data_IF_003612241293
#
_entry.id   IF_003612241293
#
_cell.length_a   1.000
_cell.length_b   1.000
_cell.length_c   1.000
_cell.angle_alpha   90.00
_cell.angle_beta   90.00
_cell.angle_gamma   90.00
#
_symmetry.space_group_name_H-M   'P 1'
#
loop_
_entity.id
_entity.type
_entity.pdbx_description
1 polymer ?
#
# COMPACT_ATOMS: atom_id res chain seq x y z
N UNK A 1 1.50 1.97 -13.22
CA UNK A 1 2.65 2.95 -13.25
C UNK A 1 3.67 2.20 -12.09
N UNK A 2 5.40 1.87 -12.34
CA UNK A 2 6.22 1.45 -11.87
C UNK A 2 6.22 0.30 -12.51
N UNK A 3 5.52 -0.58 -13.15
CA UNK A 3 4.79 -2.28 -13.73
C UNK A 3 4.46 -2.06 -15.27
N UNK A 4 4.54 -3.33 -15.62
CA UNK A 4 4.09 -3.34 -17.03
C UNK A 4 3.50 -5.02 -16.54
N UNK A 5 2.42 -5.22 -17.32
CA UNK A 5 1.91 -6.67 -17.11
C UNK A 5 1.39 -6.93 -18.05
N UNK A 6 1.09 -8.68 -18.43
CA UNK A 6 0.86 -9.32 -19.56
C UNK A 6 -0.42 -10.21 -19.13
N UNK A 7 -1.40 -10.70 -20.19
CA UNK A 7 -2.20 -11.80 -20.03
C UNK A 7 -2.15 -12.80 -21.32
N UNK A 8 -2.17 -14.25 -20.83
CA UNK A 8 -2.13 -14.76 -22.05
C UNK A 8 -2.82 -15.86 -21.98
N UNK A 9 -3.50 -16.95 -22.83
CA UNK A 9 -4.12 -18.03 -23.00
C UNK A 9 -2.98 -19.38 -22.77
N UNK A 10 -3.19 -20.52 -21.63
CA UNK A 10 -2.61 -21.17 -21.61
C UNK A 10 -2.41 -22.36 -22.76
N UNK A 11 -1.06 -22.65 -22.96
CA UNK A 11 -0.37 -23.02 -23.87
C UNK A 11 -0.26 -24.77 -23.46
N UNK A 12 -1.18 -25.70 -25.02
CA UNK A 12 -1.27 -26.97 -24.37
C UNK A 12 0.17 -27.82 -24.00
N UNK A 13 0.15 -28.50 -23.05
CA UNK A 13 1.42 -28.90 -22.72
C UNK A 13 2.35 -28.22 -21.76
N UNK A 14 1.94 -27.27 -21.61
CA UNK A 14 2.76 -25.95 -20.74
C UNK A 14 2.90 -26.16 -19.39
N UNK A 15 3.83 -26.76 -18.74
CA UNK A 15 3.90 -27.01 -17.53
C UNK A 15 3.97 -26.02 -16.04
N UNK A 16 4.91 -25.14 -16.71
CA UNK A 16 5.22 -23.27 -16.52
C UNK A 16 5.58 -22.76 -17.54
N UNK A 17 5.97 -21.13 -16.90
CA UNK A 17 6.34 -20.35 -18.25
C UNK A 17 7.27 -19.50 -17.03
N UNK A 18 8.67 -19.31 -18.45
CA UNK A 18 9.67 -18.35 -17.53
C UNK A 18 9.32 -16.74 -18.26
N UNK A 19 9.00 -15.46 -17.55
CA UNK A 19 9.15 -14.47 -18.49
C UNK A 19 10.09 -13.34 -18.13
N UNK A 20 10.16 -12.80 -18.81
CA UNK A 20 11.60 -11.66 -18.88
C UNK A 20 10.67 -10.36 -19.81
N UNK A 21 11.47 -9.51 -19.29
CA UNK A 21 11.45 -8.05 -19.78
C UNK A 21 12.31 -7.38 -20.37
N UNK A 22 12.61 -6.15 -20.83
CA UNK A 22 13.59 -5.76 -22.12
C UNK A 22 13.06 -3.90 -22.28
N UNK A 23 13.75 -3.59 -21.87
CA UNK A 23 13.37 -1.87 -21.94
C UNK A 23 14.42 -1.32 -20.60
N UNK A 24 14.72 0.28 -21.19
CA UNK A 24 15.24 1.17 -20.59
C UNK A 24 17.40 0.31 -19.84
N UNK A 25 17.56 -0.10 -21.58
CA UNK A 25 18.73 -0.50 -21.41
C UNK A 25 19.02 -2.17 -20.48
N UNK A 26 17.74 -2.27 -19.66
CA UNK A 26 18.13 -3.99 -19.76
C UNK A 26 17.19 -4.65 -20.51
N UNK A 27 17.72 -5.97 -20.80
CA UNK A 27 18.02 -7.06 -21.92
C UNK A 27 17.59 -8.52 -20.95
N UNK A 28 16.44 -8.85 -21.32
CA UNK A 28 15.80 -10.23 -20.95
C UNK A 28 15.89 -10.70 -19.84
N UNK A 29 15.30 -9.57 -18.39
CA UNK A 29 15.53 -10.02 -17.20
C UNK A 29 14.84 -10.53 -16.85
N UNK A 30 14.89 -11.71 -16.06
CA UNK A 30 14.05 -12.66 -15.78
C UNK A 30 12.97 -12.25 -14.57
N UNK A 31 11.69 -12.28 -14.46
CA UNK A 31 10.81 -11.82 -13.28
C UNK A 31 10.62 -12.71 -12.46
N UNK A 32 10.56 -12.64 -10.99
CA UNK A 32 10.09 -13.95 -9.68
C UNK A 32 9.30 -14.53 -10.18
N UNK A 33 9.12 -15.77 -10.15
CA UNK A 33 7.87 -17.29 -10.57
C UNK A 33 6.64 -16.30 -10.14
N UNK A 34 6.67 -16.07 -8.41
CA UNK A 34 5.37 -15.66 -7.89
C UNK A 34 4.85 -14.55 -8.58
N UNK A 35 5.34 -13.84 -9.53
CA UNK A 35 4.88 -13.13 -10.20
C UNK A 35 4.11 -13.68 -11.54
N UNK A 36 4.04 -14.46 -11.85
CA UNK A 36 3.69 -15.49 -13.12
C UNK A 36 2.55 -16.01 -12.29
N UNK A 37 1.33 -15.48 -12.81
CA UNK A 37 0.21 -16.42 -12.22
C UNK A 37 -0.99 -16.94 -13.04
N UNK A 38 -1.45 -18.41 -12.35
CA UNK A 38 -2.80 -18.51 -13.15
C UNK A 38 -4.15 -18.49 -12.57
N UNK A 39 -4.91 -17.87 -13.45
CA UNK A 39 -6.44 -17.77 -13.14
C UNK A 39 -7.24 -18.82 -13.99
N UNK A 40 -6.63 -20.31 -14.12
CA UNK A 40 -7.07 -21.39 -14.90
C UNK A 40 -7.43 -21.12 -16.31
N UNK A 41 -8.10 -20.02 -17.31
CA UNK A 41 -8.59 -20.02 -18.63
C UNK A 41 -7.43 -18.77 -18.76
N UNK A 42 -6.82 -18.26 -17.93
CA UNK A 42 -5.32 -16.94 -18.77
C UNK A 42 -4.11 -17.30 -17.77
N UNK A 43 -3.34 -16.77 -18.43
CA UNK A 43 -2.20 -16.65 -17.00
C UNK A 43 -1.88 -15.12 -16.95
N UNK A 44 -1.50 -14.27 -15.97
CA UNK A 44 -1.29 -12.99 -15.61
C UNK A 44 0.39 -13.04 -15.60
N UNK A 45 1.37 -12.15 -15.60
CA UNK A 45 2.37 -11.61 -15.35
C UNK A 45 2.81 -10.16 -14.93
N UNK A 46 3.35 -10.16 -13.95
CA UNK A 46 3.53 -8.75 -13.82
C UNK A 46 5.01 -8.35 -13.23
N UNK A 47 5.48 -7.92 -14.16
CA UNK A 47 7.13 -7.04 -13.91
C UNK A 47 6.81 -5.65 -13.10
N UNK A 48 7.59 -5.69 -11.96
CA UNK A 48 7.16 -4.53 -11.25
C UNK A 48 8.87 -4.18 -11.06
N UNK A 49 8.85 -2.79 -9.94
CA UNK A 49 9.77 -1.64 -9.97
C UNK A 49 10.55 -1.67 -11.02
N UNK A 50 9.84 -1.47 -12.22
CA UNK A 50 10.56 -0.72 -13.27
C UNK A 50 10.49 1.02 -13.12
N UNK A 51 11.93 1.60 -14.08
CA UNK A 51 11.46 2.98 -14.56
C UNK A 51 10.87 3.19 -15.50
N UNK A 52 10.84 4.74 -15.24
CA UNK A 52 9.54 4.92 -16.75
C UNK A 52 10.66 5.21 -17.97
N UNK A 53 10.08 4.46 -18.90
CA UNK A 53 10.28 3.61 -20.01
C UNK A 53 9.30 3.13 -21.32
N UNK A 54 10.07 2.24 -22.19
CA UNK A 54 9.19 1.39 -22.83
C UNK A 54 9.89 -0.04 -22.38
N UNK A 55 8.47 -1.13 -22.54
CA UNK A 55 9.13 -1.80 -22.43
C UNK A 55 8.63 -3.33 -22.91
N UNK A 56 9.05 -4.45 -23.14
CA UNK A 56 8.60 -5.61 -23.78
C UNK A 56 8.67 -6.61 -22.97
N UNK A 57 7.42 -7.52 -22.93
CA UNK A 57 7.49 -8.65 -21.96
C UNK A 57 7.57 -9.92 -23.12
N UNK A 58 8.73 -11.11 -22.85
CA UNK A 58 8.74 -12.13 -23.60
C UNK A 58 8.35 -13.12 -22.94
N UNK A 59 7.43 -14.38 -23.03
CA UNK A 59 6.92 -14.74 -22.56
C UNK A 59 7.38 -16.39 -22.76
N UNK A 60 7.56 -17.59 -22.50
CA UNK A 60 8.43 -18.78 -22.60
C UNK A 60 7.61 -19.73 -21.85
N UNK A 61 6.65 -20.66 -23.01
CA UNK A 61 6.53 -21.94 -22.68
C UNK A 61 7.59 -22.85 -22.07
N UNK A 62 7.37 -23.45 -20.86
CA UNK A 62 7.78 -24.51 -20.15
C UNK A 62 7.70 -26.07 -20.28
N UNK A 63 8.10 -26.84 -21.16
CA UNK A 63 7.91 -28.20 -21.31
C UNK A 63 8.72 -28.95 -20.86
N UNK A 64 8.85 -30.20 -20.38
CA UNK A 64 9.72 -30.69 -20.01
C UNK A 64 11.08 -30.31 -19.34
N UNK A 65 10.93 -29.07 -18.81
CA UNK A 65 12.02 -28.91 -18.21
C UNK A 65 12.30 -27.64 -18.95
N UNK A 66 12.18 -27.75 -20.26
CA UNK A 66 13.36 -26.57 -21.24
C UNK A 66 12.26 -25.68 -22.09
N UNK A 67 12.65 -24.47 -21.92
CA UNK A 67 12.00 -23.25 -22.66
C UNK A 67 11.69 -23.47 -24.28
N UNK A 68 10.50 -23.44 -24.81
CA UNK A 68 9.53 -23.66 -25.81
C UNK A 68 9.96 -22.26 -26.79
N UNK A 69 9.12 -21.90 -27.96
CA UNK A 69 8.86 -20.67 -28.59
C UNK A 69 8.37 -19.55 -27.83
N UNK A 70 9.37 -18.73 -27.54
CA UNK A 70 8.29 -17.30 -26.92
C UNK A 70 7.64 -16.62 -27.57
N UNK A 71 6.69 -15.82 -27.26
CA UNK A 71 6.05 -14.47 -27.64
C UNK A 71 6.40 -13.25 -27.06
N UNK A 72 6.49 -11.92 -27.43
CA UNK A 72 6.80 -11.50 -27.18
C UNK A 72 5.61 -10.09 -27.24
N UNK A 73 5.43 -9.46 -26.25
CA UNK A 73 4.50 -8.20 -26.08
C UNK A 73 4.68 -7.19 -27.40
N UNK A 74 4.12 -6.13 -27.63
CA UNK A 74 3.68 -5.01 -28.48
C UNK A 74 4.52 -4.70 -26.80
N UNK A 75 5.17 -2.80 -27.47
CA UNK A 75 6.08 -1.91 -26.29
C UNK A 75 4.93 -1.60 -25.30
N UNK A 76 5.09 -1.86 -24.06
CA UNK A 76 4.31 -1.11 -22.64
C UNK A 76 4.52 0.34 -22.24
N UNK A 77 4.35 0.81 -22.32
CA UNK A 77 4.41 1.99 -21.34
C UNK A 77 4.91 2.12 -20.01
N UNK A 78 5.87 2.41 -19.16
CA UNK A 78 6.05 2.65 -18.13
C UNK A 78 5.97 4.21 -17.54
N UNK A 79 5.17 4.42 -16.25
CA UNK A 79 5.10 5.76 -16.28
C UNK A 79 5.47 6.02 -14.28
N UNK A 80 5.86 6.54 -14.02
CA UNK A 80 6.44 7.29 -12.31
C UNK A 80 5.21 7.24 -11.52
N UNK A 81 5.08 6.76 -10.42
CA UNK A 81 4.42 7.15 -9.44
C UNK A 81 4.61 8.83 -9.55
N UNK A 82 3.27 9.63 -8.70
CA UNK A 82 3.81 11.00 -8.17
C UNK A 82 4.20 11.04 -6.91
N UNK A 83 5.31 11.31 -6.50
CA UNK A 83 6.00 11.76 -5.53
C UNK A 83 5.70 12.87 -4.61
N UNK A 84 4.84 13.25 -5.21
CA UNK A 84 4.33 14.94 -3.96
C UNK A 84 3.72 15.21 -2.68
N UNK A 85 3.77 15.75 -1.84
CA UNK A 85 3.63 16.12 -1.10
C UNK A 85 4.32 16.11 0.12
N UNK A 86 3.97 15.78 1.33
CA UNK A 86 4.89 15.91 2.68
C UNK A 86 5.37 14.29 2.93
N UNK A 87 5.40 13.48 2.62
CA UNK A 87 5.98 11.93 2.56
C UNK A 87 7.34 12.30 2.10
N UNK A 88 7.48 12.75 1.26
CA UNK A 88 8.79 13.37 0.41
C UNK A 88 9.57 15.12 0.93
N UNK A 89 9.28 15.10 1.88
CA UNK A 89 10.13 15.92 2.21
C UNK A 89 10.88 16.09 3.10
N UNK A 90 12.30 17.02 3.08
CA UNK A 90 13.82 16.72 3.16
C UNK A 90 14.28 15.95 2.13
N UNK A 91 13.69 15.59 0.80
CA UNK A 91 14.26 14.63 -0.47
C UNK A 91 14.05 13.39 -0.18
N UNK A 92 12.94 12.75 1.12
CA UNK A 92 13.10 11.53 1.47
C UNK A 92 12.38 10.98 0.37
N UNK A 93 12.53 9.49 0.43
CA UNK A 93 11.49 8.60 -0.25
C UNK A 93 11.11 7.36 0.54
N UNK A 94 10.00 7.43 1.09
CA UNK A 94 9.60 6.23 1.74
C UNK A 94 9.79 5.23 0.85
N UNK A 95 9.91 4.16 1.71
CA UNK A 95 9.60 2.27 1.24
C UNK A 95 10.64 1.55 0.76
N UNK A 96 10.94 0.55 -0.52
CA UNK A 96 12.11 -0.10 -0.83
C UNK A 96 12.49 0.33 -2.05
N UNK A 97 11.68 1.20 -2.32
CA UNK A 97 11.36 2.12 -3.80
C UNK A 97 12.45 3.06 -4.36
N UNK A 98 13.25 3.37 -5.11
CA UNK A 98 14.12 5.05 -5.84
C UNK A 98 13.11 6.06 -5.93
N UNK A 99 13.60 7.00 -6.20
CA UNK A 99 12.40 8.29 -6.53
C UNK A 99 12.06 7.99 -8.10
N UNK A 100 12.70 6.85 -8.71
CA UNK A 100 12.13 6.76 -10.44
C UNK A 100 11.96 5.35 -10.44
N UNK A 101 11.37 4.24 -9.70
CA UNK A 101 10.67 3.79 -9.49
C UNK A 101 11.10 2.25 -9.38
N UNK A 102 12.68 2.00 -9.52
CA UNK A 102 13.02 1.14 -9.45
C UNK A 102 13.15 0.31 -7.63
N UNK A 103 13.62 -0.34 -7.48
CA UNK A 103 14.01 -1.54 -6.21
C UNK A 103 15.11 -1.16 -5.78
N UNK A 104 15.03 -0.58 -4.58
CA UNK A 104 16.81 -0.13 -3.48
C UNK A 104 17.25 -1.16 -3.64
N UNK A 105 18.52 -0.98 -3.77
CA UNK A 105 19.51 -1.97 -3.92
C UNK A 105 19.34 -2.61 -2.27
N UNK A 106 20.15 -3.76 -2.37
CA UNK A 106 20.06 -4.77 -1.50
C UNK A 106 18.65 -5.05 -0.50
N UNK A 107 17.47 -4.38 -1.07
CA UNK A 107 16.13 -4.90 -0.75
C UNK A 107 15.65 -6.32 -0.92
N UNK A 108 14.70 -6.74 0.45
CA UNK A 108 14.81 -8.17 0.25
C UNK A 108 13.43 -8.38 0.55
N UNK A 109 13.32 -9.06 -0.76
CA UNK A 109 11.69 -9.19 -1.09
C UNK A 109 10.68 -10.41 -0.30
N UNK A 110 9.86 -9.98 -0.50
CA UNK A 110 9.05 -11.63 0.73
C UNK A 110 7.64 -11.27 -0.20
N UNK A 111 7.56 -12.30 -0.96
CA UNK A 111 6.09 -12.58 -1.19
C UNK A 111 4.72 -13.38 -0.45
N UNK A 112 4.03 -13.09 -0.39
CA UNK A 112 2.92 -13.16 1.02
C UNK A 112 1.43 -13.86 -0.17
N UNK A 113 1.48 -15.33 0.08
CA UNK A 113 0.03 -16.16 -0.96
C UNK A 113 -0.65 -15.95 0.45
N UNK A 114 -2.20 -16.35 -0.07
CA UNK A 114 -2.88 -17.68 1.01
C UNK A 114 -2.53 -18.34 1.39
N UNK A 115 -1.65 -19.26 0.76
CA UNK A 115 -1.12 -20.19 0.97
C UNK A 115 0.26 -20.52 1.98
N UNK A 116 0.93 -19.31 1.92
CA UNK A 116 2.17 -18.73 2.25
C UNK A 116 2.45 -17.61 3.26
N UNK A 117 1.19 -17.02 3.46
CA UNK A 117 0.97 -16.27 4.82
C UNK A 117 1.90 -16.58 6.32
N UNK A 118 1.27 -18.04 6.77
CA UNK A 118 1.94 -18.39 7.65
C UNK A 118 3.11 -19.26 7.59
N UNK A 119 3.77 -18.92 6.60
CA UNK A 119 5.33 -20.33 6.99
C UNK A 119 6.03 -18.99 5.72
N UNK A 120 6.26 -17.88 4.97
CA UNK A 120 7.13 -17.32 4.79
C UNK A 120 8.15 -17.42 5.60
N UNK A 121 9.22 -16.70 5.42
CA UNK A 121 10.05 -16.80 6.67
C UNK A 121 11.75 -16.23 6.03
N UNK A 122 12.24 -15.54 6.30
CA UNK A 122 13.68 -14.17 6.49
C UNK A 122 14.70 -14.16 7.67
N UNK A 123 15.69 -14.03 7.41
CA UNK A 123 16.90 -14.04 8.06
C UNK A 123 17.15 -12.48 8.10
N UNK A 124 16.18 -11.95 9.61
CA UNK A 124 16.11 -10.75 9.69
C UNK A 124 17.65 -10.29 10.66
N UNK A 125 18.32 -9.41 10.85
CA UNK A 125 19.29 -8.51 11.10
C UNK A 125 19.14 -8.45 12.60
N UNK A 126 19.39 -8.81 14.38
CA UNK A 126 19.13 -8.33 15.23
C UNK A 126 17.79 -8.66 15.65
N UNK A 127 16.86 -9.50 15.20
CA UNK A 127 15.76 -10.91 15.55
C UNK A 127 16.59 -11.33 16.16
N UNK A 128 15.39 -11.39 17.21
CA UNK A 128 15.80 -12.45 18.67
C UNK A 128 15.89 -14.32 18.41
N UNK A 129 15.50 -14.44 17.12
CA UNK A 129 14.92 -15.80 16.81
C UNK A 129 14.98 -15.72 15.01
N UNK A 130 16.35 -16.63 14.44
CA UNK A 130 16.38 -16.92 13.01
C UNK A 130 16.12 -18.12 12.67
N UNK A 131 15.89 -18.32 11.66
CA UNK A 131 14.71 -17.73 10.54
C UNK A 131 13.23 -16.75 11.14
N UNK A 132 12.89 -15.85 11.24
CA UNK A 132 11.63 -15.35 11.64
C UNK A 132 10.73 -15.81 10.89
N UNK A 133 9.63 -16.59 11.24
CA UNK A 133 8.66 -17.30 10.71
C UNK A 133 6.94 -16.94 10.54
N UNK A 134 6.91 -16.42 9.26
CA UNK A 134 5.70 -15.43 9.40
C UNK A 134 5.71 -14.17 8.75
N UNK A 135 4.68 -13.59 8.48
CA UNK A 135 4.93 -11.67 8.34
C UNK A 135 5.00 -11.21 9.61
N UNK A 136 4.35 -10.80 10.28
CA UNK A 136 4.11 -10.20 11.62
C UNK A 136 5.53 -10.66 12.51
N UNK A 137 6.29 -11.76 12.85
CA UNK A 137 7.69 -11.99 12.99
C UNK A 137 8.58 -11.31 12.39
N UNK A 138 8.56 -11.65 11.22
CA UNK A 138 9.24 -10.74 10.71
C UNK A 138 9.48 -9.45 10.43
N UNK A 139 8.71 -8.84 10.55
CA UNK A 139 8.19 -7.39 11.40
C UNK A 139 8.65 -7.17 12.21
N UNK A 140 8.32 -7.79 13.38
CA UNK A 140 8.75 -7.65 15.18
C UNK A 140 10.31 -7.83 14.52
N UNK A 141 11.35 -8.58 13.93
CA UNK A 141 12.28 -8.46 13.33
C UNK A 141 12.99 -6.63 13.12
N UNK A 142 12.48 -6.74 12.07
CA UNK A 142 12.85 -5.09 11.30
C UNK A 142 12.39 -3.97 12.79
N UNK A 143 11.47 -4.25 13.50
CA UNK A 143 11.04 -3.41 14.66
C UNK A 143 11.77 -3.19 15.52
N UNK A 144 12.87 -3.91 15.49
CA UNK A 144 14.94 -4.15 16.15
C UNK A 144 15.54 -2.84 15.84
N UNK A 145 15.20 -2.52 14.82
CA UNK A 145 16.14 -1.10 13.87
C UNK A 145 17.06 -1.79 13.58
N UNK A 146 17.58 -2.88 13.65
CA UNK A 146 18.91 -3.46 12.90
C UNK A 146 18.96 -3.34 11.84
N UNK A 147 17.90 -3.77 11.25
CA UNK A 147 18.58 -4.54 9.78
C UNK A 147 18.39 -3.01 8.65
N UNK A 148 19.18 -3.00 8.16
CA UNK A 148 19.04 -1.61 7.30
C UNK A 148 18.64 -2.07 6.11
N UNK A 149 18.39 -3.00 5.41
CA UNK A 149 17.69 -3.74 4.17
C UNK A 149 16.69 -3.08 3.73
N UNK A 150 16.11 -2.45 2.68
CA UNK A 150 14.75 -2.19 2.69
C UNK A 150 13.86 -3.47 2.13
N UNK A 151 12.90 -3.36 3.17
CA UNK A 151 12.07 -4.30 3.09
C UNK A 151 10.67 -4.00 2.13
N UNK A 152 10.60 -5.00 1.22
CA UNK A 152 9.03 -5.37 0.26
C UNK A 152 8.75 -6.16 0.26
N UNK A 153 7.57 -6.08 1.03
CA UNK A 153 6.76 -7.23 1.35
C UNK A 153 5.72 -7.05 -0.07
N UNK A 154 5.36 -8.22 -0.57
CA UNK A 154 3.90 -8.54 -1.77
C UNK A 154 3.00 -9.30 -1.59
N UNK A 155 2.09 -8.70 -1.64
CA UNK A 155 0.87 -9.32 -1.46
C UNK A 155 0.12 -9.84 -2.65
N UNK A 156 -0.03 -11.22 -2.87
CA UNK A 156 -0.96 -11.83 -4.15
C UNK A 156 -1.76 -12.40 -3.70
N UNK A 157 -2.51 -12.18 -4.25
CA UNK A 157 -4.52 -12.70 -4.61
C UNK A 157 -5.19 -12.27 -2.99
N UNK A 158 -6.25 -12.64 -2.62
CA UNK A 158 -7.33 -12.49 -1.83
C UNK A 158 -6.26 -13.07 -0.26
N UNK A 159 -5.75 -12.28 0.64
CA UNK A 159 -4.98 -12.40 2.13
C UNK A 159 -5.95 -12.78 3.08
N UNK A 160 -6.34 -13.37 3.82
CA UNK A 160 -7.45 -13.59 4.96
C UNK A 160 -6.14 -13.49 6.07
N UNK A 161 -6.78 -13.36 7.60
CA UNK A 161 -6.60 -13.64 8.60
C UNK A 161 -4.97 -14.79 8.41
N UNK A 162 -4.27 -13.81 9.40
CA UNK A 162 -2.47 -14.91 9.05
C UNK A 162 -2.45 -15.35 10.51
N UNK A 163 -1.82 -16.19 10.97
CA UNK A 163 -1.96 -17.20 12.34
C UNK A 163 -1.38 -16.63 13.38
N UNK A 164 -0.80 -15.46 12.99
CA UNK A 164 -0.05 -14.31 14.08
C UNK A 164 -0.11 -13.13 13.57
N UNK A 165 -0.81 -12.56 14.43
CA UNK A 165 -1.52 -10.59 14.70
C UNK A 165 -1.17 -10.39 15.64
N UNK A 166 -0.73 -8.91 15.71
CA UNK A 166 -1.16 -7.80 16.86
C UNK A 166 -2.54 -7.68 16.84
N UNK A 167 -3.34 -8.19 17.45
CA UNK A 167 -4.98 -7.34 17.76
C UNK A 167 -5.80 -7.33 16.55
N UNK A 168 -5.62 -8.16 15.93
CA UNK A 168 -5.86 -8.07 14.25
C UNK A 168 -5.60 -7.84 13.28
N UNK A 169 -4.11 -6.54 13.61
CA UNK A 169 -3.78 -5.64 12.53
C UNK A 169 -1.96 -7.11 12.27
N UNK A 170 -1.90 -6.55 11.24
CA UNK A 170 -0.47 -6.72 10.97
C UNK A 170 0.42 -5.29 11.09
N UNK A 171 1.04 -4.84 11.93
CA UNK A 171 1.77 -4.14 12.23
C UNK A 171 3.35 -3.76 12.34
N UNK A 172 3.47 -2.98 11.45
CA UNK A 172 4.83 -2.00 11.25
C UNK A 172 5.49 -1.67 11.78
N UNK A 173 6.69 -1.69 12.45
CA UNK A 173 7.37 -0.94 12.94
C UNK A 173 8.85 -0.89 12.67
N UNK A 174 9.79 0.12 12.74
CA UNK A 174 10.87 -0.33 12.97
C UNK A 174 12.10 0.53 13.46
N UNK A 175 11.37 0.94 14.64
CA UNK A 175 12.41 2.13 15.84
C UNK A 175 12.82 2.92 15.65
N UNK A 176 11.71 3.67 14.11
CA UNK A 176 12.27 4.63 13.72
C UNK A 176 13.82 4.73 13.31
N UNK A 177 14.34 3.66 12.77
CA UNK A 177 15.84 3.57 12.26
C UNK A 177 15.70 4.02 10.30
N UNK A 178 16.88 5.22 11.36
CA UNK A 178 16.82 6.49 9.93
C UNK A 178 17.26 5.61 8.20
N UNK A 179 17.76 4.56 8.80
CA UNK A 179 18.38 3.80 7.41
C UNK A 179 17.28 2.38 7.12
N UNK A 180 16.11 2.80 7.70
CA UNK A 180 15.21 1.65 7.63
C UNK A 180 13.77 2.00 6.75
N UNK A 181 13.76 1.12 6.01
CA UNK A 181 12.68 1.53 4.62
C UNK A 181 11.75 0.25 4.92
N UNK A 182 10.25 0.22 4.70
CA UNK A 182 9.50 -1.16 4.81
C UNK A 182 8.62 -0.35 3.59
N UNK A 183 8.10 -1.38 2.14
CA UNK A 183 7.30 -1.15 1.59
C UNK A 183 6.62 -2.18 1.86
N UNK A 184 4.87 -2.28 2.02
CA UNK A 184 4.04 -3.25 1.99
C UNK A 184 3.12 -2.74 0.41
N UNK A 185 3.27 -3.77 -0.67
CA UNK A 185 2.53 -3.62 -1.84
C UNK A 185 1.37 -4.61 -2.18
N UNK A 186 0.37 -4.60 -3.22
CA UNK A 186 -0.10 -5.18 -3.59
C UNK A 186 0.69 -5.60 -4.89
N UNK A 187 0.02 -7.01 -5.64
CA UNK A 187 1.16 -7.49 -7.19
C UNK A 187 -0.99 -7.58 -7.64
N UNK A 188 -0.93 -6.81 -9.20
CA UNK A 188 -1.67 -6.74 -9.85
C UNK A 188 -3.12 -6.14 -9.54
N UNK A 189 -4.23 -6.73 -9.88
CA UNK A 189 -5.35 -6.37 -9.43
C UNK A 189 -6.29 -6.99 -8.22
N UNK A 190 -5.56 -7.87 -7.76
CA UNK A 190 -6.37 -8.95 -6.73
C UNK A 190 -5.62 -9.07 -5.73
N UNK A 191 -5.21 -8.31 -5.41
CA UNK A 191 -4.22 -8.19 -3.88
C UNK A 191 -5.02 -7.27 -2.69
N UNK A 192 -5.27 -8.75 -1.60
CA UNK A 192 -6.56 -7.98 -1.07
C UNK A 192 -6.15 -8.18 0.48
N UNK A 193 -6.33 -6.98 1.38
CA UNK A 193 -6.23 -7.51 2.82
C UNK A 193 -7.64 -7.42 3.46
N UNK A 194 -7.87 -9.18 3.78
CA UNK A 194 -9.14 -9.47 4.25
C UNK A 194 -9.56 -9.85 5.65
N UNK A 195 -10.19 -9.35 6.18
CA UNK A 195 -10.33 -9.70 7.54
C UNK A 195 -9.33 -8.55 8.30
N UNK A 196 -8.37 -8.32 8.37
CA UNK A 196 -7.56 -7.67 9.25
C UNK A 196 -6.99 -6.71 8.98
N UNK A 197 -6.11 -5.66 10.03
CA UNK A 197 -6.13 -4.34 9.34
C UNK A 197 -4.69 -3.95 9.50
N UNK A 198 -4.04 -2.88 9.01
CA UNK A 198 -2.27 -3.07 9.13
C UNK A 198 -2.32 -1.55 9.93
N UNK A 199 -1.38 -1.60 10.50
CA UNK A 199 -1.04 -0.89 11.82
C UNK A 199 0.51 -0.27 11.91
N UNK A 200 0.42 1.11 11.61
CA UNK A 200 1.78 1.48 11.93
C UNK A 200 1.80 2.48 12.66
N UNK A 201 3.20 2.02 13.59
CA UNK A 201 3.89 2.47 14.63
C UNK A 201 5.08 2.84 14.78
N UNK A 202 5.44 3.75 15.59
CA UNK A 202 7.43 4.19 16.26
C UNK A 202 8.23 3.79 14.18
N UNK A 203 7.72 3.87 13.40
CA UNK A 203 8.24 3.93 12.59
C UNK A 203 8.74 5.02 11.14
N UNK A 204 9.67 5.18 10.28
CA UNK A 204 10.40 5.87 9.37
C UNK A 204 9.81 5.43 8.08
N UNK A 205 10.00 5.66 7.10
CA UNK A 205 10.06 5.72 5.71
C UNK A 205 9.27 4.55 5.63
N UNK A 206 7.78 4.50 5.71
CA UNK A 206 7.15 3.27 4.92
C UNK A 206 6.19 3.80 3.75
N UNK A 207 5.52 2.92 2.89
CA UNK A 207 4.98 2.72 1.70
C UNK A 207 3.94 1.84 1.83
N UNK A 208 3.21 2.63 2.01
CA UNK A 208 1.75 1.13 1.56
C UNK A 208 0.99 1.30 0.50
N UNK A 209 0.84 0.47 -0.70
CA UNK A 209 0.58 0.39 -1.73
C UNK A 209 -0.43 -0.58 -3.18
N UNK A 210 -1.26 -0.51 -3.94
CA UNK A 210 -2.05 -1.27 -4.53
C UNK A 210 -2.48 -2.16 -3.90
N UNK A 211 -3.29 -2.15 -2.46
CA UNK A 211 -3.85 -3.38 -2.20
C UNK A 211 -5.53 -2.89 -1.84
N UNK A 212 -6.26 -3.79 -2.10
CA UNK A 212 -7.32 -3.71 -1.55
C UNK A 212 -8.01 -3.85 0.02
N UNK A 213 -8.32 -2.98 0.34
CA UNK A 213 -8.64 -3.43 1.90
C UNK A 213 -10.37 -3.77 2.34
N UNK A 214 -10.33 -4.91 3.21
CA UNK A 214 -12.50 -5.19 3.11
C UNK A 214 -12.42 -5.76 4.68
N UNK A 215 -13.21 -5.72 4.96
CA UNK A 215 -13.77 -6.58 6.57
C UNK A 215 -13.13 -6.36 7.52
N UNK A 216 -12.09 -5.78 7.38
CA UNK A 216 -11.44 -5.26 8.76
C UNK A 216 -12.01 -5.50 10.17
N UNK A 217 -11.63 -6.55 11.18
CA UNK A 217 -12.22 -6.78 12.17
C UNK A 217 -11.13 -6.68 13.13
N UNK A 218 -10.26 -5.93 13.19
CA UNK A 218 -8.76 -5.76 14.29
C UNK A 218 -9.68 -5.31 15.54
N UNK A 219 -9.01 -5.43 16.56
CA UNK A 219 -9.34 -4.14 17.67
C UNK A 219 -9.30 -2.64 17.64
N UNK A 220 -8.14 -2.26 16.93
CA UNK A 220 -8.25 -1.11 16.49
C UNK A 220 -9.37 -0.61 15.38
N UNK A 221 -9.74 -1.23 14.41
CA UNK A 221 -11.08 -0.94 13.78
C UNK A 221 -11.02 -0.58 12.21
N UNK A 222 -9.05 -0.11 12.14
CA UNK A 222 -8.46 0.72 11.14
C UNK A 222 -8.86 -0.12 10.29
N UNK A 223 -9.37 0.36 8.98
CA UNK A 223 -8.38 -0.91 7.80
C UNK A 223 -6.74 -0.38 7.50
N UNK A 224 -6.58 0.97 7.75
CA UNK A 224 -5.14 1.47 7.54
C UNK A 224 -5.06 2.58 8.84
N UNK A 225 -4.28 2.26 10.07
CA UNK A 225 -4.06 3.27 10.92
C UNK A 225 -2.52 3.80 11.10
N UNK A 226 -2.38 4.96 10.92
CA UNK A 226 -1.04 5.39 11.54
C UNK A 226 -1.57 5.73 12.99
N UNK A 227 -0.73 5.16 13.80
CA UNK A 227 -1.18 5.08 15.54
C UNK A 227 -0.41 6.48 16.25
N UNK A 228 0.96 6.13 16.19
CA UNK A 228 2.15 7.03 17.03
C UNK A 228 3.45 6.86 16.60
N UNK A 229 4.28 8.14 16.49
CA UNK A 229 5.60 8.12 16.40
C UNK A 229 6.19 7.86 15.48
N UNK A 230 5.43 8.14 13.84
CA UNK A 230 5.81 7.54 12.53
C UNK A 230 5.96 9.11 12.15
N UNK A 231 7.32 8.88 10.62
CA UNK A 231 7.27 9.85 10.23
C UNK A 231 8.05 9.01 8.63
N UNK A 232 7.57 10.18 7.29
CA UNK A 232 7.65 9.94 6.21
C UNK A 232 7.00 8.74 5.80
N UNK A 233 5.83 8.77 5.89
CA UNK A 233 4.49 7.70 5.14
C UNK A 233 4.03 8.30 4.18
N UNK A 234 4.00 6.66 3.44
CA UNK A 234 3.45 7.55 2.06
C UNK A 234 1.98 5.82 1.71
N UNK A 235 0.82 6.28 1.70
CA UNK A 235 -0.38 5.78 1.59
C UNK A 235 -0.73 5.95 -0.38
N UNK A 236 -0.49 4.99 -1.09
CA UNK A 236 -1.66 5.21 -2.06
C UNK A 236 -1.97 4.44 -3.19
N UNK A 237 -2.60 4.52 -3.98
CA UNK A 237 -3.56 3.49 -4.84
C UNK A 237 -3.90 2.47 -3.79
N UNK A 238 -4.54 2.68 -3.02
CA UNK A 238 -5.25 1.40 -1.71
C UNK A 238 -6.64 2.08 -2.09
N UNK A 239 -7.29 0.64 -2.39
CA UNK A 239 -8.67 0.98 -2.04
C UNK A 239 -9.34 0.77 -0.71
N UNK A 240 -9.99 0.87 -0.57
CA UNK A 240 -10.55 0.73 0.93
C UNK A 240 -12.27 0.16 0.68
N UNK A 241 -12.52 -0.70 0.70
CA UNK A 241 -13.86 -1.29 0.62
C UNK A 241 -14.59 -1.11 2.13
N UNK A 242 -15.93 -1.77 1.91
CA UNK A 242 -16.36 -2.15 3.24
C UNK A 242 -16.05 -2.27 4.08
N UNK A 243 -15.86 -1.83 5.52
CA UNK A 243 -15.40 -2.10 6.61
C UNK A 243 -15.91 -3.18 7.45
N UNK A 244 -15.77 -4.17 8.22
CA UNK A 244 -16.31 -4.74 9.03
C UNK A 244 -17.47 -4.13 10.21
N UNK A 245 -18.82 -4.34 10.32
CA UNK A 245 -19.88 -3.57 10.79
C UNK A 245 -19.64 -3.69 12.34
N UNK A 246 -19.31 -2.69 13.37
CA UNK A 246 -18.89 -2.61 14.69
C UNK A 246 -20.27 -2.18 15.46
N UNK A 247 -20.02 -2.12 16.78
CA UNK A 247 -21.03 -2.05 17.64
C UNK A 247 -21.48 -0.69 17.76
N UNK A 248 -20.56 0.53 17.61
CA UNK A 248 -21.90 1.68 17.35
C UNK A 248 -22.45 2.28 16.29
N UNK A 249 -23.21 2.76 16.55
CA UNK A 249 -24.13 3.39 15.64
C UNK A 249 -23.45 4.16 14.24
N UNK A 250 -22.70 4.48 13.99
CA UNK A 250 -21.76 5.30 13.54
C UNK A 250 -20.57 4.18 12.58
N UNK A 251 -20.62 2.94 13.12
CA UNK A 251 -19.42 2.01 12.45
C UNK A 251 -20.31 0.97 12.07
N UNK A 252 -21.52 1.25 11.50
CA UNK A 252 -22.02 0.03 10.58
C UNK A 252 -21.68 -0.18 9.17
N UNK A 253 -20.57 0.69 8.79
CA UNK A 253 -19.91 0.60 7.68
C UNK A 253 -18.01 0.09 7.98
N UNK A 254 -18.34 0.41 9.41
CA UNK A 254 -16.56 0.07 9.76
C UNK A 254 -16.02 1.18 10.74
N UNK A 255 -14.98 1.10 11.35
CA UNK A 255 -14.42 2.27 11.68
C UNK A 255 -13.37 3.79 11.06
N UNK A 256 -12.25 3.66 11.09
CA UNK A 256 -11.61 4.37 10.18
C UNK A 256 -10.86 3.53 9.05
N UNK A 257 -10.84 3.85 8.05
CA UNK A 257 -11.23 3.40 6.33
C UNK A 257 -9.06 3.67 6.26
N UNK A 258 -8.61 5.27 6.75
CA UNK A 258 -7.32 5.33 6.74
C UNK A 258 -7.29 6.77 7.41
N UNK A 259 -6.98 6.15 8.86
CA UNK A 259 -6.63 6.86 9.92
C UNK A 259 -5.07 7.44 10.45
N UNK A 260 -4.62 8.58 10.57
CA UNK A 260 -3.48 9.55 11.44
C UNK A 260 -3.47 9.54 12.33
N UNK A 261 -2.72 9.49 13.47
CA UNK A 261 -2.85 10.00 14.49
C UNK A 261 -1.50 9.92 15.01
N UNK A 262 -0.57 11.01 16.01
CA UNK A 262 0.48 11.50 16.15
C UNK A 262 1.36 10.92 14.89
N UNK A 263 1.43 11.49 14.05
CA UNK A 263 2.71 11.45 12.74
C UNK A 263 2.81 11.96 12.34
N UNK A 264 3.96 12.72 11.56
CA UNK A 264 4.51 14.00 10.94
C UNK A 264 4.73 13.30 8.73
N UNK A 265 4.79 14.48 8.15
CA UNK A 265 5.63 13.97 6.82
C UNK A 265 4.69 13.19 6.05
N UNK A 266 3.72 12.92 6.01
CA UNK A 266 2.29 12.18 5.63
C UNK A 266 2.12 12.60 4.09
N UNK A 267 1.65 11.26 3.70
CA UNK A 267 0.93 11.44 2.35
C UNK A 267 0.06 10.38 1.85
N UNK A 268 -1.16 11.03 1.45
CA UNK A 268 -2.50 9.88 1.51
C UNK A 268 -2.98 10.68 -0.03
N UNK A 269 -2.31 9.31 -1.14
CA UNK A 269 -2.92 10.07 -2.62
C UNK A 269 -3.36 9.09 -3.82
N UNK A 270 -4.24 9.26 -4.82
CA UNK A 270 -4.70 8.26 -5.66
C UNK A 270 -5.54 7.06 -4.60
N UNK A 271 -6.08 7.21 -3.69
CA UNK A 271 -6.83 6.31 -3.32
C UNK A 271 -8.43 6.19 -3.22
N UNK A 272 -8.96 5.21 -3.19
CA UNK A 272 -10.50 5.25 -3.80
C UNK A 272 -11.17 4.31 -2.67
N UNK A 273 -12.07 5.51 -2.24
CA UNK A 273 -12.80 5.13 -0.70
C UNK A 273 -14.26 4.74 -1.27
N UNK A 274 -14.63 3.34 -1.25
CA UNK A 274 -15.58 2.77 -1.74
C UNK A 274 -16.56 2.37 -0.57
N UNK A 275 -17.32 3.56 -0.83
CA UNK A 275 -18.87 3.34 -0.19
C UNK A 275 -18.40 3.22 1.77
N UNK A 276 -17.21 3.96 1.88
CA UNK A 276 -16.94 3.57 3.43
C UNK A 276 -17.77 4.36 4.84
N UNK A 277 -17.76 3.94 5.99
CA UNK A 277 -18.47 5.30 6.79
C UNK A 277 -17.50 6.75 7.14
N UNK A 278 -16.13 6.02 8.14
CA UNK A 278 -15.49 7.02 8.46
C UNK A 278 -14.10 6.87 7.56
N UNK A 279 -14.07 7.74 6.64
CA UNK A 279 -12.76 8.21 5.66
C UNK A 279 -11.32 8.34 5.96
N UNK A 280 -11.52 9.35 6.81
CA UNK A 280 -9.65 9.77 7.22
C UNK A 280 -10.28 10.91 8.55
N UNK A 281 -10.02 9.47 9.75
CA UNK A 281 -9.80 10.67 10.72
C UNK A 281 -8.02 11.29 11.00
N UNK A 282 -7.89 12.60 11.07
CA UNK A 282 -6.57 13.18 10.96
C UNK A 282 -6.86 13.81 12.67
N UNK A 283 -5.96 13.08 13.38
CA UNK A 283 -5.74 13.18 15.18
C UNK A 283 -6.35 13.18 16.06
N UNK A 284 -6.22 13.08 17.39
CA UNK A 284 -7.34 12.49 18.31
C UNK A 284 -6.65 13.18 19.79
N UNK A 285 -5.33 13.11 19.95
CA UNK A 285 -4.94 13.80 21.42
C UNK A 285 -3.09 14.02 21.15
N UNK A 286 -3.14 14.73 20.04
CA UNK A 286 -1.26 15.28 19.89
C UNK A 286 -1.16 16.35 20.86
N UNK A 287 -2.48 17.27 21.39
CA UNK A 287 -1.93 18.20 22.45
C UNK A 287 -0.97 19.30 21.85
N UNK A 288 -0.68 19.26 20.44
CA UNK A 288 0.54 20.62 19.82
C UNK A 288 -0.07 20.71 18.84
N UNK A 289 -0.03 21.61 17.70
CA UNK A 289 0.44 21.99 16.70
C UNK A 289 1.36 22.29 15.76
N UNK A 290 2.18 22.08 16.49
CA UNK A 290 3.80 22.33 15.53
C UNK A 290 3.73 20.85 14.82
N UNK A 291 4.98 20.87 14.01
CA UNK A 291 5.58 19.63 13.28
C UNK A 291 4.51 18.56 12.49
N UNK A 292 3.35 18.62 12.85
CA UNK A 292 2.47 17.67 12.06
C UNK A 292 1.82 17.96 10.79
N UNK A 293 2.42 17.59 9.94
CA UNK A 293 2.01 17.62 8.42
C UNK A 293 1.83 16.92 7.68
N UNK A 294 0.83 16.96 6.92
CA UNK A 294 -0.14 16.04 5.70
C UNK A 294 -0.35 16.32 4.61
N UNK A 295 -0.58 15.66 3.65
CA UNK A 295 -0.80 15.74 2.59
C UNK A 295 -2.09 15.33 2.00
N UNK A 296 -3.22 15.61 1.18
CA UNK A 296 -4.05 14.70 1.01
C UNK A 296 -4.62 15.33 -0.67
N UNK A 297 -3.88 13.58 -1.66
CA UNK A 297 -4.34 14.16 -3.13
C UNK A 297 -4.69 13.20 -3.99
N UNK A 298 -5.31 13.48 -5.38
CA UNK A 298 -6.18 12.90 -6.07
C UNK A 298 -6.65 11.09 -5.57
N UNK A 299 -7.10 11.55 -4.46
CA UNK A 299 -8.23 10.42 -3.67
C UNK A 299 -9.34 10.93 -4.06
N UNK A 300 -10.34 9.84 -4.31
CA UNK A 300 -11.36 9.64 -4.81
C UNK A 300 -12.41 8.83 -3.77
N UNK A 301 -13.56 9.82 -3.29
CA UNK A 301 -13.93 9.89 -2.11
C UNK A 301 -15.72 9.00 -2.67
N UNK A 302 -15.96 7.95 -2.82
CA UNK A 302 -16.95 7.83 -3.77
C UNK A 302 -18.08 6.71 -2.73
N UNK A 303 -19.02 7.50 -2.75
CA UNK A 303 -20.41 7.26 -1.81
C UNK A 303 -20.23 7.14 -0.39
N UNK A 304 -18.77 7.35 -0.06
CA UNK A 304 -18.59 7.60 1.43
C UNK A 304 -19.28 8.08 2.09
N UNK A 305 -19.29 8.22 3.43
CA UNK A 305 -20.03 9.00 4.46
C UNK A 305 -19.54 10.37 5.07
N UNK A 306 -18.53 10.27 5.77
CA UNK A 306 -17.46 11.23 6.43
C UNK A 306 -16.30 11.49 6.58
N UNK A 307 -15.37 12.20 7.35
CA UNK A 307 -14.34 12.51 7.13
C UNK A 307 -13.08 12.42 6.30
N UNK A 308 -13.59 13.27 5.17
CA UNK A 308 -12.38 13.49 3.53
C UNK A 308 -11.86 14.83 3.60
N UNK A 309 -10.72 15.18 4.89
CA UNK A 309 -10.77 14.61 5.95
C UNK A 309 -11.29 14.94 7.26
N UNK A 310 -11.19 14.64 8.10
CA UNK A 310 -11.53 15.30 9.07
C UNK A 310 -10.73 15.69 10.77
N UNK A 311 -9.82 17.36 10.35
CA UNK A 311 -8.94 17.48 10.96
C UNK A 311 -8.71 18.12 12.13
N UNK A 312 -8.16 17.51 13.10
CA UNK A 312 -7.52 18.41 14.32
C UNK A 312 -6.14 18.65 14.73
N UNK A 313 -6.14 19.48 14.97
CA UNK A 313 -4.13 20.04 15.51
C UNK A 313 -3.36 20.20 14.10
N UNK A 314 -3.37 19.39 13.15
CA UNK A 314 -2.38 19.15 11.85
C UNK A 314 -2.90 20.76 11.28
N UNK A 315 -1.31 20.92 10.18
CA UNK A 315 -1.32 21.58 8.85
C UNK A 315 -1.70 20.21 7.68
N UNK A 316 -3.13 20.63 7.18
CA UNK A 316 -3.60 19.98 6.52
C UNK A 316 -3.58 20.50 4.73
N UNK A 317 -2.74 19.65 3.86
CA UNK A 317 -2.66 20.22 2.68
C UNK A 317 -4.00 19.46 1.49
N UNK A 318 -5.00 19.59 1.36
CA UNK A 318 -6.31 18.77 0.72
C UNK A 318 -6.35 19.12 -1.07
N UNK A 319 -5.65 18.52 -1.97
CA UNK A 319 -5.90 18.79 -3.16
C UNK A 319 -5.82 17.91 -4.14
N UNK A 320 -6.82 18.36 -5.21
CA UNK A 320 -7.31 17.75 -7.02
C UNK A 320 -7.70 16.15 -6.45
N UNK A 321 -8.80 16.33 -4.87
CA UNK A 321 -9.35 14.97 -4.79
C UNK A 321 -10.72 15.31 -4.85
N UNK A 322 -11.26 14.52 -5.35
CA UNK A 322 -13.08 13.37 -5.96
C UNK A 322 -13.76 13.47 -5.39
N UNK A 323 -14.57 14.16 -4.91
CA UNK A 323 -16.04 14.09 -3.74
C UNK A 323 -17.23 13.69 -4.53
N UNK A 324 -17.80 12.26 -4.71
CA UNK A 324 -18.99 12.17 -5.01
C UNK A 324 -19.65 11.32 -4.21
N UNK A 325 -21.13 11.95 -4.43
CA UNK A 325 -22.00 11.16 -3.56
C UNK A 325 -21.80 10.97 -2.02
N UNK A 326 -21.41 11.81 -1.27
CA UNK A 326 -20.69 11.71 0.36
C UNK A 326 -22.47 11.98 0.78
N UNK A 327 -22.56 10.89 2.02
CA UNK A 327 -23.50 11.40 2.75
C UNK A 327 -23.95 12.23 3.81
N UNK A 328 -22.64 12.73 4.19
CA UNK A 328 -22.97 13.67 5.91
C UNK A 328 -21.80 14.68 4.89
N UNK A 329 -20.84 14.24 5.35
CA UNK A 329 -19.66 15.78 4.80
C UNK A 329 -18.77 15.25 4.23
N UNK A 330 -17.73 16.55 3.60
CA UNK A 330 -16.62 16.46 2.78
C UNK A 330 -15.40 16.46 3.81
N UNK A 331 -14.43 17.60 4.11
CA UNK A 331 -13.59 17.94 4.98
C UNK A 331 -14.42 18.53 6.07
N UNK A 332 -13.63 18.42 7.44
CA UNK A 332 -13.96 19.22 8.42
C UNK A 332 -12.50 19.58 9.18
N UNK A 333 -12.59 20.93 9.41
CA UNK A 333 -11.57 21.51 10.21
C UNK A 333 -12.15 22.05 11.66
N UNK A 334 -11.23 21.00 12.81
CA UNK A 334 -11.67 21.28 14.02
C UNK A 334 -10.41 21.20 15.08
N UNK A 335 -10.23 21.58 16.31
CA UNK A 335 -9.41 21.68 17.32
C UNK A 335 -7.91 22.25 16.93
N UNK A 336 -8.10 23.66 16.95
CA UNK A 336 -6.70 24.07 16.00
C UNK A 336 -6.04 23.73 14.81
N UNK A 337 -6.51 22.95 14.32
CA UNK A 337 -6.10 22.68 12.57
C UNK A 337 -6.21 23.52 11.19
N UNK A 338 -5.04 23.32 10.70
CA UNK A 338 -4.93 24.43 9.46
C UNK A 338 -5.44 23.60 7.99
N UNK A 339 -6.61 23.75 6.97
CA UNK A 339 -6.92 23.12 5.92
C UNK A 339 -6.30 24.13 4.98
N UNK A 340 -5.78 23.81 3.84
CA UNK A 340 -5.69 24.09 2.90
C UNK A 340 -5.76 23.24 1.78
N UNK A 341 -7.82 23.72 1.51
CA UNK A 341 -8.61 22.98 0.20
C UNK A 341 -8.01 23.68 -1.11
N UNK A 342 -7.92 22.66 -2.24
CA UNK A 342 -7.18 23.30 -3.26
C UNK A 342 -7.83 22.64 -4.31
N UNK A 343 -8.51 22.84 -5.58
CA UNK A 343 -8.53 21.92 -6.67
C UNK A 343 -9.02 20.74 -6.47
N UNK A 344 -10.16 20.23 -5.63
CA UNK A 344 -10.91 19.63 -5.16
C UNK A 344 -12.39 20.04 -6.30
N UNK A 345 -12.95 18.45 -6.65
CA UNK A 345 -14.28 18.63 -7.50
C UNK A 345 -15.18 18.02 -6.41
N UNK A 346 -16.22 18.60 -6.06
CA UNK A 346 -17.55 18.19 -5.24
C UNK A 346 -18.39 17.62 -6.00
N UNK A 347 -19.22 16.32 -6.44
CA UNK A 347 -20.42 16.13 -7.20
C UNK A 347 -21.38 15.39 -5.86
N UNK A 348 -22.67 15.98 -5.52
CA UNK A 348 -23.70 15.45 -4.89
C UNK A 348 -23.22 15.25 -3.50
N UNK A 349 -22.11 16.14 -2.70
CA UNK A 349 -21.73 16.21 -1.42
C UNK A 349 -22.47 17.97 -0.73
N UNK A 350 -23.39 17.47 0.11
CA UNK A 350 -24.20 18.25 0.83
C UNK A 350 -23.39 19.19 1.21
N UNK A 351 -22.50 18.81 2.29
CA UNK A 351 -21.50 19.75 3.15
C UNK A 351 -20.19 19.40 2.93
N UNK A 352 -19.92 20.06 1.99
CA UNK A 352 -18.37 20.18 1.20
C UNK A 352 -17.36 20.01 2.31
N UNK A 353 -17.40 21.15 3.17
CA UNK A 353 -16.42 21.66 3.88
C UNK A 353 -17.60 21.81 5.38
N UNK A 354 -17.16 21.57 6.95
CA UNK A 354 -17.31 22.09 7.86
C UNK A 354 -16.17 22.50 8.68
N UNK A 355 -16.65 23.50 9.55
CA UNK A 355 -15.41 24.13 10.48
C UNK A 355 -15.74 24.17 12.04
#
# INVERSE_FOLDING_TARGET
LESAYVRWQPIANAQTYNVYYSGAGIVNQQIDTQLIRSYGSFFRADALGLAPGTYTLKIVPVIGGVEGTATVTSALTVLAQDRAGFAFSGGRVPGAYNANGTVKSSAVVVYITQNTKNTVSLNVTGATVNPCVGLQTILEGFKKGRDARPLLVRLIGNITDLSYMQSGDIVIENDNFASGSITLEGVGNDAVANGWGIRVKNASNVEIRNIGTMNCDSDEGDNIGLQQDNDHVWVHNVDFFYGHAGSDPDQVKGDGALDCKKSTYVTFSYNHFWDSGKSNLLGLSEATTQGLYITYHHNWYDHSDSRHPRVRFYSAHVYNNYYDGNAKYGAGSTLGSSVFMEGNYFRNCKYPMLT
#
